data_IF_794725528263
#
_entry.id   IF_794725528263
#
_cell.length_a   1.000
_cell.length_b   1.000
_cell.length_c   1.000
_cell.angle_alpha   90.00
_cell.angle_beta   90.00
_cell.angle_gamma   90.00
#
_symmetry.space_group_name_H-M   'P 1'
#
loop_
_entity.id
_entity.type
_entity.pdbx_description
1 polymer ?
#
# COMPACT_ATOMS: atom_id res chain seq x y z
N UNK A 1 -19.65 -0.94 5.92
CA UNK A 1 -18.38 -0.13 6.81
C UNK A 1 -18.71 1.21 7.38
N UNK A 2 -19.09 1.45 8.55
CA UNK A 2 -19.09 2.63 8.55
C UNK A 2 -17.80 4.00 8.73
N UNK A 3 -17.80 4.84 8.72
CA UNK A 3 -16.66 5.88 9.17
C UNK A 3 -15.62 5.60 9.74
N UNK A 4 -16.20 5.10 11.12
CA UNK A 4 -15.22 4.79 12.22
C UNK A 4 -14.41 3.37 11.80
N UNK A 5 -15.12 2.50 11.13
CA UNK A 5 -14.03 1.34 10.95
C UNK A 5 -13.19 1.58 9.62
N UNK A 6 -13.69 2.31 8.68
CA UNK A 6 -13.03 3.22 7.76
C UNK A 6 -11.71 3.62 8.29
N UNK A 7 -11.87 4.58 9.00
CA UNK A 7 -10.83 5.07 10.10
C UNK A 7 -9.63 4.20 10.80
N UNK A 8 -10.19 3.17 10.94
CA UNK A 8 -9.56 2.15 11.82
C UNK A 8 -8.37 1.37 10.86
N UNK A 9 -8.97 1.45 9.97
CA UNK A 9 -8.00 0.92 8.33
C UNK A 9 -6.96 1.69 8.40
N UNK A 10 -8.01 2.85 7.83
CA UNK A 10 -6.27 4.08 7.22
C UNK A 10 -5.57 4.35 8.30
N UNK A 11 -5.74 4.21 9.46
CA UNK A 11 -4.44 4.36 10.58
C UNK A 11 -3.84 3.62 11.02
N UNK A 12 -4.12 2.00 10.31
CA UNK A 12 -3.00 1.21 10.69
C UNK A 12 -2.40 0.93 9.46
N UNK A 13 -3.24 1.24 8.08
CA UNK A 13 -2.37 1.27 6.94
C UNK A 13 -1.16 2.63 7.31
N UNK A 14 -1.23 3.87 7.87
CA UNK A 14 -0.89 5.43 7.95
C UNK A 14 0.35 5.48 8.94
N UNK A 15 0.21 4.00 9.90
CA UNK A 15 1.49 3.94 10.88
C UNK A 15 2.19 3.14 10.69
N UNK A 16 1.92 2.01 9.62
CA UNK A 16 2.62 1.45 8.79
C UNK A 16 3.81 1.85 7.83
N UNK A 17 2.95 2.86 7.33
CA UNK A 17 3.36 4.23 5.50
C UNK A 17 4.54 4.62 6.83
N UNK A 18 4.64 5.23 7.73
CA UNK A 18 5.10 6.12 9.03
C UNK A 18 6.56 5.13 9.00
N UNK A 19 6.12 3.75 9.69
CA UNK A 19 7.40 3.32 10.00
C UNK A 19 7.82 2.61 8.62
N UNK A 20 7.88 2.32 7.61
CA UNK A 20 8.64 2.29 6.74
C UNK A 20 9.16 3.37 5.92
N UNK A 21 8.39 4.72 6.37
CA UNK A 21 9.20 6.08 6.24
C UNK A 21 10.45 6.41 7.16
N UNK A 22 10.50 5.74 8.46
CA UNK A 22 11.14 6.05 9.59
C UNK A 22 12.43 5.52 8.91
N UNK A 23 12.36 3.89 8.43
CA UNK A 23 13.04 3.12 8.60
C UNK A 23 13.73 2.98 7.31
N UNK A 24 13.27 3.79 6.06
CA UNK A 24 14.10 4.65 4.26
C UNK A 24 14.65 5.39 5.07
N UNK A 25 14.43 6.73 5.75
CA UNK A 25 15.44 7.61 6.51
C UNK A 25 16.54 7.16 6.93
N UNK A 26 16.54 5.78 8.14
CA UNK A 26 17.86 5.39 8.55
C UNK A 26 18.42 5.06 8.09
N UNK A 27 17.97 3.74 6.69
CA UNK A 27 18.79 3.32 6.05
C UNK A 27 19.40 4.01 4.73
N UNK A 28 18.96 4.90 4.47
CA UNK A 28 19.78 5.56 2.84
C UNK A 28 20.21 6.21 3.24
N UNK A 29 21.27 6.47 4.06
CA UNK A 29 22.59 7.04 4.72
C UNK A 29 23.57 5.96 4.40
N UNK A 30 23.52 4.72 4.68
CA UNK A 30 24.03 3.53 4.86
C UNK A 30 24.58 2.88 3.20
N UNK A 31 23.34 3.01 2.82
CA UNK A 31 22.85 2.46 1.39
C UNK A 31 23.73 3.33 0.14
N UNK A 32 23.98 5.05 0.79
CA UNK A 32 24.17 5.97 -0.68
C UNK A 32 25.02 5.39 -1.33
N UNK A 33 25.26 5.40 -2.58
CA UNK A 33 26.21 5.03 -2.99
C UNK A 33 26.30 3.86 -3.39
N UNK A 34 25.05 2.81 -3.37
CA UNK A 34 25.20 1.34 -3.34
C UNK A 34 24.23 0.88 -4.44
N UNK A 35 24.23 0.03 -5.08
CA UNK A 35 22.75 -0.86 -5.79
C UNK A 35 21.42 -0.64 -4.89
N UNK A 36 21.51 -0.77 -3.20
CA UNK A 36 20.59 -0.77 -2.58
C UNK A 36 19.44 0.19 -2.47
N UNK A 37 20.93 1.38 -2.82
CA UNK A 37 20.00 2.67 -2.88
C UNK A 37 19.07 3.17 -3.86
N UNK A 38 19.44 2.26 -5.35
CA UNK A 38 18.99 2.55 -6.12
C UNK A 38 17.15 1.64 -6.14
N UNK A 39 17.33 0.00 -5.44
CA UNK A 39 16.68 -0.43 -5.10
C UNK A 39 15.36 -0.08 -4.03
N UNK A 40 15.73 1.04 -2.75
CA UNK A 40 15.37 1.70 -2.15
C UNK A 40 14.70 2.75 -2.72
N UNK A 41 14.81 3.07 -3.48
CA UNK A 41 14.12 4.55 -4.62
C UNK A 41 13.32 3.33 -4.98
N UNK A 42 13.23 3.04 -5.90
CA UNK A 42 12.18 1.78 -6.75
C UNK A 42 11.01 1.47 -5.75
N UNK A 43 11.79 0.93 -4.62
CA UNK A 43 10.60 0.11 -3.43
C UNK A 43 9.61 1.57 -2.78
N UNK A 44 10.42 2.48 -3.06
CA UNK A 44 9.62 3.67 -1.78
C UNK A 44 8.22 4.16 -3.25
N UNK A 45 9.00 3.97 -4.58
CA UNK A 45 7.81 4.71 -5.29
C UNK A 45 6.86 3.58 -5.43
N UNK A 46 7.17 2.27 -5.85
CA UNK A 46 6.09 1.67 -5.37
C UNK A 46 5.05 1.57 -4.47
N UNK A 47 6.12 2.10 -3.19
CA UNK A 47 4.91 2.38 -1.73
C UNK A 47 3.80 3.38 -1.84
N UNK A 48 4.45 4.79 -2.73
CA UNK A 48 3.60 6.01 -2.79
C UNK A 48 2.59 5.79 -3.78
N UNK A 49 3.10 4.92 -5.18
CA UNK A 49 1.76 4.01 -5.69
C UNK A 49 0.77 3.55 -5.32
N UNK A 50 1.33 2.79 -4.80
CA UNK A 50 0.37 2.03 -4.09
C UNK A 50 -0.66 2.37 -3.19
N UNK A 51 0.14 3.63 -2.25
CA UNK A 51 -0.77 4.41 -1.16
C UNK A 51 -1.87 5.21 -1.89
N UNK A 52 -1.31 5.95 -3.45
CA UNK A 52 -2.16 6.51 -3.90
C UNK A 52 -4.07 5.43 -4.14
N UNK A 53 -2.96 4.68 -4.92
CA UNK A 53 -3.91 3.17 -5.42
C UNK A 53 -5.05 2.98 -4.73
N UNK A 54 -4.67 2.57 -3.37
CA UNK A 54 -5.52 2.35 -1.85
C UNK A 54 -6.25 3.42 -1.76
N UNK A 55 -6.18 5.24 -2.01
CA UNK A 55 -7.24 5.88 -1.78
C UNK A 55 -8.01 6.18 -2.96
N UNK A 56 -7.52 5.29 -3.81
CA UNK A 56 -8.75 5.08 -5.55
C UNK A 56 -9.96 4.61 -5.14
N UNK A 57 -9.46 3.36 -4.76
CA UNK A 57 -9.89 1.90 -3.97
C UNK A 57 -11.24 2.62 -2.95
N UNK A 58 -10.57 3.98 -2.47
CA UNK A 58 -11.59 4.14 -1.04
C UNK A 58 -11.37 3.67 0.21
N UNK A 59 -10.39 3.04 0.18
CA UNK A 59 -9.84 2.36 1.66
C UNK A 59 -8.68 3.27 2.64
N UNK A 60 -8.50 4.77 1.72
CA UNK A 60 -7.68 5.65 2.79
C UNK A 60 -8.17 7.18 2.35
N UNK A 61 -8.53 8.04 2.82
CA UNK A 61 -9.10 9.41 3.21
C UNK A 61 -8.06 9.66 2.22
N UNK A 62 -8.83 11.03 1.29
CA UNK A 62 -7.67 11.96 0.77
C UNK A 62 -7.18 13.24 1.42
N UNK A 63 -7.92 13.44 3.01
CA UNK A 63 -7.00 13.93 3.83
C UNK A 63 -7.69 13.79 4.86
N UNK A 64 -6.63 13.27 5.98
CA UNK A 64 -7.34 13.47 7.57
C UNK A 64 -7.69 12.06 7.88
N UNK A 65 -9.10 12.31 8.59
CA UNK A 65 -9.81 10.98 9.03
C UNK A 65 -10.88 10.89 8.04
N UNK A 66 -11.54 10.02 7.38
CA UNK A 66 -12.68 9.52 6.97
C UNK A 66 -14.04 10.29 7.05
N UNK A 67 -14.36 11.11 7.15
CA UNK A 67 -16.20 11.31 7.30
C UNK A 67 -17.57 10.79 6.56
N UNK A 68 -18.23 10.69 7.13
CA UNK A 68 -19.91 9.76 6.38
C UNK A 68 -20.03 9.71 5.40
N UNK A 69 -19.47 11.00 4.41
CA UNK A 69 -19.86 11.20 2.74
C UNK A 69 -18.29 10.35 2.32
N UNK A 70 -16.90 10.26 2.29
CA UNK A 70 -16.26 9.84 2.06
C UNK A 70 -16.14 8.41 2.69
N UNK A 71 -16.63 7.74 3.32
CA UNK A 71 -16.85 6.44 3.80
C UNK A 71 -17.79 5.68 2.79
N UNK A 72 -18.97 6.70 2.77
CA UNK A 72 -20.31 6.40 1.86
C UNK A 72 -19.40 5.99 0.43
N UNK A 73 -18.77 6.77 -0.36
CA UNK A 73 -18.30 7.15 -1.53
C UNK A 73 -17.45 5.93 -1.54
N UNK A 74 -16.65 5.33 -0.37
CA UNK A 74 -15.88 4.45 -0.86
C UNK A 74 -16.33 2.99 -0.68
N UNK A 75 -17.45 3.24 -0.18
CA UNK A 75 -18.57 1.74 -0.28
C UNK A 75 -19.36 1.30 -1.76
N UNK A 76 -19.71 3.07 -2.28
CA UNK A 76 -19.86 2.79 -3.64
C UNK A 76 -18.87 2.55 -4.59
N UNK A 77 -17.57 3.33 -4.73
CA UNK A 77 -16.39 2.33 -5.58
C UNK A 77 -16.26 1.54 -5.35
N UNK A 78 -16.23 0.28 -4.29
CA UNK A 78 -16.36 -1.29 -3.91
C UNK A 78 -17.62 -1.48 -4.16
N UNK A 79 -18.45 -1.04 -4.41
CA UNK A 79 -19.28 -2.13 -4.99
C UNK A 79 -19.32 -2.41 -6.60
N UNK A 80 -17.99 -3.14 -7.23
CA UNK A 80 -18.39 -3.04 -8.43
C UNK A 80 -19.53 -4.09 -9.33
N UNK A 81 -19.79 -4.69 -8.48
CA UNK A 81 -20.75 -5.73 -8.80
C UNK A 81 -22.00 -4.36 -8.70
N UNK A 82 -22.58 -3.97 -8.84
CA UNK A 82 -23.27 -2.76 -9.02
C UNK A 82 -24.59 -3.67 -7.63
N UNK A 83 -24.74 -4.11 -7.03
CA UNK A 83 -25.66 -4.48 -5.80
C UNK A 83 -26.18 -3.92 -4.88
N UNK A 84 -25.46 -2.82 -4.31
CA UNK A 84 -26.01 -1.91 -3.45
C UNK A 84 -26.28 -0.37 -3.93
N UNK A 85 -25.49 0.31 -4.67
CA UNK A 85 -25.76 1.45 -5.37
C UNK A 85 -26.23 1.46 -6.33
N UNK A 86 -27.47 1.52 -6.90
CA UNK A 86 -27.75 1.68 -7.91
C UNK A 86 -28.61 2.74 -8.20
N UNK A 87 -29.22 3.62 -7.20
CA UNK A 87 -29.78 4.85 -7.18
C UNK A 87 -29.99 5.63 -6.46
N UNK A 88 -30.67 7.08 -6.49
CA UNK A 88 -30.03 7.85 -5.39
C UNK A 88 -30.89 6.99 -4.14
N UNK A 89 -32.07 6.66 -4.64
CA UNK A 89 -33.04 5.70 -3.21
C UNK A 89 -32.21 4.98 -2.26
N UNK A 90 -31.00 4.19 -2.66
CA UNK A 90 -29.89 3.62 -2.17
C UNK A 90 -29.13 4.48 -1.10
N UNK A 91 -29.06 5.67 -1.26
CA UNK A 91 -28.22 6.80 -0.88
C UNK A 91 -28.95 7.06 0.82
N UNK A 92 -28.49 7.30 2.10
CA UNK A 92 -29.21 7.45 3.06
C UNK A 92 -29.44 9.30 2.96
N UNK A 93 -30.71 9.61 3.16
CA UNK A 93 -31.19 10.65 2.81
C UNK A 93 -30.28 12.32 3.16
N UNK A 94 -29.57 11.72 4.51
CA UNK A 94 -28.71 13.11 5.07
C UNK A 94 -27.73 13.27 4.01
N UNK A 95 -27.32 12.88 3.21
CA UNK A 95 -26.43 12.57 2.57
C UNK A 95 -26.66 12.80 1.14
N UNK A 96 -27.81 12.72 1.14
CA UNK A 96 -28.28 12.81 -0.92
C UNK A 96 -27.97 13.76 -1.05
N UNK A 97 -27.97 15.12 -0.52
CA UNK A 97 -28.14 16.55 -0.98
C UNK A 97 -26.56 16.81 -1.69
N UNK A 98 -25.91 16.05 -1.42
CA UNK A 98 -24.17 16.22 -1.83
C UNK A 98 -24.14 15.34 -3.13
N UNK A 99 -24.53 14.49 -3.53
CA UNK A 99 -25.20 14.24 -5.10
C UNK A 99 -26.06 14.93 -5.81
N UNK A 100 -26.06 15.11 -7.12
CA UNK A 100 -26.91 15.36 -7.82
C UNK A 100 -28.51 15.01 -7.57
N UNK A 101 -29.34 15.58 -7.99
CA UNK A 101 -30.67 15.46 -8.18
C UNK A 101 -30.98 14.05 -8.84
N UNK A 102 -30.75 13.71 -9.42
CA UNK A 102 -31.02 13.19 -10.67
C UNK A 102 -30.49 11.26 -10.84
N UNK A 103 -31.15 10.18 -10.46
CA UNK A 103 -30.71 9.17 -10.72
C UNK A 103 -29.62 8.87 -12.34
N UNK A 104 -29.88 9.65 -13.25
CA UNK A 104 -28.98 9.48 -14.36
C UNK A 104 -27.48 10.01 -13.88
N UNK A 105 -27.21 11.06 -13.33
CA UNK A 105 -26.29 11.71 -12.74
C UNK A 105 -25.68 10.91 -11.60
N UNK A 106 -26.12 10.63 -10.85
CA UNK A 106 -25.83 9.44 -9.83
C UNK A 106 -25.26 8.24 -10.23
N UNK A 107 -25.63 7.72 -11.04
CA UNK A 107 -25.34 6.42 -11.78
C UNK A 107 -23.98 6.92 -12.75
N UNK A 108 -23.93 7.61 -13.15
CA UNK A 108 -22.61 8.64 -14.00
C UNK A 108 -21.44 8.44 -13.00
N UNK A 109 -21.87 9.54 -12.06
CA UNK A 109 -20.55 9.28 -11.06
C UNK A 109 -20.48 7.88 -10.50
N UNK A 110 -21.45 7.27 -9.83
CA UNK A 110 -20.95 5.92 -9.31
C UNK A 110 -20.50 5.25 -10.32
N UNK A 111 -20.78 5.03 -11.74
CA UNK A 111 -19.74 4.30 -12.75
C UNK A 111 -18.23 4.69 -12.49
N UNK A 112 -18.29 5.83 -12.77
CA UNK A 112 -16.52 6.70 -12.95
C UNK A 112 -15.97 6.11 -11.65
N UNK A 113 -16.67 6.39 -10.48
CA UNK A 113 -15.54 6.02 -9.45
C UNK A 113 -15.64 4.50 -9.11
N UNK A 114 -16.34 3.76 -9.61
CA UNK A 114 -16.24 2.49 -9.68
C UNK A 114 -14.80 1.94 -10.86
N UNK A 115 -14.91 2.54 -11.99
CA UNK A 115 -14.07 2.51 -12.89
C UNK A 115 -12.21 2.65 -12.52
N UNK A 116 -12.67 4.10 -11.58
CA UNK A 116 -11.16 4.57 -10.71
C UNK A 116 -10.73 3.21 -10.03
N UNK A 117 -11.60 3.17 -9.45
CA UNK A 117 -11.82 1.96 -7.78
C UNK A 117 -10.76 0.37 -8.52
N UNK A 118 -11.25 0.28 -9.95
CA UNK A 118 -10.82 -0.92 -10.90
C UNK A 118 -8.71 -0.79 -11.31
N UNK A 119 -9.04 0.80 -12.05
CA UNK A 119 -7.55 0.94 -12.08
C UNK A 119 -6.56 1.05 -10.79
N UNK A 120 -7.45 1.45 -9.99
CA UNK A 120 -6.34 1.58 -8.48
C UNK A 120 -6.29 -0.05 -7.65
N UNK A 121 -7.12 -1.42 -8.23
CA UNK A 121 -6.50 -2.59 -7.74
C UNK A 121 -5.40 -2.73 -9.02
N UNK A 122 -5.73 -3.21 -10.05
CA UNK A 122 -4.73 -2.86 -11.49
C UNK A 122 -3.56 -2.49 -10.92
N UNK A 123 -3.27 -1.63 -10.40
CA UNK A 123 -1.94 -0.67 -9.86
C UNK A 123 -1.43 -1.35 -9.00
N UNK A 124 -2.31 -2.08 -7.88
CA UNK A 124 -2.17 -2.59 -6.86
C UNK A 124 -1.24 -3.42 -6.87
N UNK A 125 -1.95 -4.58 -7.97
CA UNK A 125 -0.88 -5.54 -8.79
C UNK A 125 0.30 -5.77 -9.09
N UNK A 126 0.03 -4.76 -10.03
CA UNK A 126 1.36 -3.89 -10.60
C UNK A 126 2.47 -4.07 -9.83
N UNK A 127 2.16 -2.90 -9.25
CA UNK A 127 2.98 -2.50 -8.02
C UNK A 127 3.99 -3.42 -6.99
N UNK A 128 2.70 -5.15 -6.70
CA UNK A 128 3.56 -5.83 -6.18
C UNK A 128 4.08 -6.74 -7.25
N UNK A 129 4.26 -6.96 -8.31
CA UNK A 129 4.87 -7.61 -9.58
C UNK A 129 6.36 -6.56 -9.22
N UNK A 130 6.40 -5.46 -9.80
CA UNK A 130 7.30 -4.70 -9.75
C UNK A 130 8.42 -4.77 -8.47
N UNK A 131 7.87 -5.03 -7.12
CA UNK A 131 8.63 -4.54 -5.86
C UNK A 131 9.08 -5.94 -5.59
N UNK A 132 8.51 -7.40 -6.18
CA UNK A 132 8.81 -8.60 -6.02
C UNK A 132 9.82 -8.81 -7.02
N UNK A 133 10.04 -8.54 -8.43
CA UNK A 133 10.93 -8.46 -9.31
C UNK A 133 12.31 -7.29 -8.70
N UNK A 134 12.10 -6.18 -7.91
CA UNK A 134 13.30 -5.66 -7.11
C UNK A 134 13.56 -6.32 -6.30
N UNK A 135 13.22 -6.90 -5.32
CA UNK A 135 13.51 -7.87 -4.29
C UNK A 135 14.82 -9.24 -4.75
N UNK A 136 14.06 -9.44 -5.98
CA UNK A 136 14.74 -10.46 -6.36
C UNK A 136 16.29 -10.35 -6.81
N UNK A 137 16.25 -8.65 -7.64
CA UNK A 137 17.07 -8.61 -8.44
C UNK A 137 18.53 -7.93 -7.05
N UNK A 138 18.37 -7.70 -6.67
CA UNK A 138 19.29 -6.74 -5.55
C UNK A 138 19.31 -7.71 -4.41
N UNK A 139 20.19 -8.50 -3.80
CA UNK A 139 20.18 -9.14 -2.80
C UNK A 139 21.31 -8.43 -1.83
N UNK A 140 21.14 -8.23 -0.55
CA UNK A 140 22.06 -7.50 0.67
C UNK A 140 23.20 -8.30 0.55
N UNK A 141 23.23 -9.75 0.97
CA UNK A 141 24.39 -10.43 1.04
C UNK A 141 25.41 -10.23 -0.29
N UNK A 142 24.57 -10.17 -1.51
CA UNK A 142 25.83 -9.61 -2.37
C UNK A 142 26.59 -8.66 -2.58
N UNK A 143 25.96 -7.93 -1.95
CA UNK A 143 26.51 -5.89 -1.96
C UNK A 143 27.36 -5.45 -0.95
N UNK A 144 27.37 -6.46 -0.10
CA UNK A 144 28.12 -6.71 1.36
C UNK A 144 28.92 -7.83 1.14
N UNK A 145 29.42 -8.43 0.30
CA UNK A 145 30.42 -9.80 0.24
C UNK A 145 31.20 -9.35 0.31
N UNK A 146 32.27 -9.43 1.47
CA UNK A 146 33.95 -9.19 1.38
C UNK A 146 35.02 -10.38 1.69
N UNK A 147 36.16 -9.77 1.49
CA UNK A 147 37.13 -11.07 1.64
C UNK A 147 37.37 -11.07 3.09
N UNK A 148 37.01 -12.16 3.87
CA UNK A 148 37.23 -11.94 4.95
C UNK A 148 38.96 -12.57 5.39
N UNK A 149 39.34 -13.40 4.60
CA UNK A 149 41.01 -13.59 4.62
C UNK A 149 42.29 -12.69 4.76
N UNK A 150 41.37 -11.38 4.12
CA UNK A 150 43.04 -10.09 4.57
C UNK A 150 42.51 -9.50 5.71
N UNK A 151 41.93 -9.47 6.82
CA UNK A 151 41.52 -8.68 8.06
C UNK A 151 41.61 -9.91 9.50
N UNK A 152 42.23 -8.81 10.23
CA UNK A 152 41.88 -9.38 11.56
C UNK A 152 40.83 -10.01 11.97
N UNK A 153 40.85 -11.01 12.98
CA UNK A 153 39.89 -11.60 13.12
C UNK A 153 38.66 -10.80 14.11
N UNK A 154 39.24 -9.96 14.74
CA UNK A 154 38.34 -8.84 15.58
C UNK A 154 37.92 -7.59 15.21
N UNK A 155 38.38 -7.08 13.69
CA UNK A 155 38.12 -6.55 12.82
C UNK A 155 36.82 -6.77 11.84
N UNK A 156 36.92 -8.39 11.58
CA UNK A 156 36.00 -9.11 11.03
C UNK A 156 34.70 -8.99 11.85
N UNK A 157 35.17 -9.53 12.93
CA UNK A 157 33.94 -9.70 14.02
C UNK A 157 33.21 -8.35 14.15
N UNK A 158 33.68 -7.19 14.33
CA UNK A 158 32.90 -5.87 14.47
C UNK A 158 32.26 -5.84 13.26
N UNK A 159 32.67 -5.98 11.63
CA UNK A 159 31.95 -5.78 10.75
C UNK A 159 30.84 -6.62 10.29
N UNK A 160 31.20 -7.54 10.82
CA UNK A 160 30.15 -8.64 10.55
C UNK A 160 28.79 -7.98 11.81
N UNK A 161 28.99 -7.89 12.72
CA UNK A 161 27.76 -7.29 13.76
C UNK A 161 27.21 -5.95 13.37
N UNK A 162 27.66 -5.11 12.15
CA UNK A 162 27.03 -4.16 11.66
C UNK A 162 26.30 -4.57 10.81
N UNK A 163 26.93 -5.66 9.64
CA UNK A 163 26.44 -6.19 8.63
C UNK A 163 24.89 -7.12 8.80
N UNK A 164 25.52 -7.68 9.80
CA UNK A 164 23.98 -8.43 10.57
C UNK A 164 22.92 -7.48 11.04
N UNK A 165 23.03 -6.73 11.20
CA UNK A 165 22.45 -5.46 12.46
C UNK A 165 21.37 -4.54 11.06
N UNK A 166 22.52 -4.40 9.83
CA UNK A 166 21.74 -3.80 8.82
C UNK A 166 21.05 -4.33 7.99
N UNK A 167 21.17 -6.10 7.71
CA UNK A 167 20.82 -6.49 7.37
C UNK A 167 18.87 -7.49 8.07
N UNK A 168 19.20 -6.98 9.48
CA UNK A 168 17.90 -7.28 9.89
C UNK A 168 17.09 -6.49 9.80
N UNK A 169 17.39 -4.80 9.77
CA UNK A 169 16.70 -3.76 9.48
C UNK A 169 16.22 -3.82 7.91
N UNK A 170 17.31 -4.62 6.97
CA UNK A 170 16.68 -4.26 5.46
C UNK A 170 15.16 -5.17 5.53
N UNK A 171 15.56 -6.50 5.72
CA UNK A 171 14.78 -7.72 5.90
C UNK A 171 13.61 -6.84 6.96
N UNK A 172 13.58 -6.34 7.83
CA UNK A 172 12.19 -5.67 8.40
C UNK A 172 11.66 -4.38 7.18
N UNK A 173 12.45 -3.63 6.40
CA UNK A 173 12.51 -2.88 5.19
C UNK A 173 11.50 -3.26 4.27
N UNK A 174 11.85 -4.34 3.99
CA UNK A 174 11.68 -5.26 2.52
C UNK A 174 9.63 -5.79 3.10
N UNK A 175 9.81 -6.02 4.77
CA UNK A 175 8.79 -6.78 5.03
C UNK A 175 7.52 -5.49 5.13
N UNK A 176 7.84 -4.47 5.54
CA UNK A 176 6.84 -3.55 5.48
C UNK A 176 6.34 -3.08 4.31
N UNK A 177 7.49 -2.74 3.23
CA UNK A 177 7.13 -2.33 1.62
C UNK A 177 6.06 -3.42 1.13
N UNK A 178 6.47 -4.89 1.04
CA UNK A 178 5.26 -5.89 0.85
C UNK A 178 3.97 -5.69 1.66
N UNK A 179 3.68 -5.17 3.08
CA UNK A 179 2.92 -5.04 3.53
C UNK A 179 1.75 -3.95 2.87
N UNK A 180 2.68 -2.83 2.24
CA UNK A 180 1.98 -1.43 1.69
C UNK A 180 1.60 -1.48 0.75
N UNK A 181 2.00 -2.42 -0.35
CA UNK A 181 1.66 -2.72 -1.60
C UNK A 181 0.34 -3.64 -1.70
N UNK A 182 -0.01 -4.05 -0.72
CA UNK A 182 -1.21 -4.73 -0.63
C UNK A 182 -2.15 -3.85 -0.68
N UNK A 183 -3.82 -4.35 0.02
CA UNK A 183 -4.67 -3.45 -0.21
C UNK A 183 -5.15 -3.12 1.16
N UNK A 184 -5.18 -1.97 1.64
CA UNK A 184 -5.11 -0.97 2.70
C UNK A 184 -6.03 -2.52 4.09
N UNK A 185 -7.08 -2.97 3.55
CA UNK A 185 -7.87 -3.28 4.28
C UNK A 185 -7.45 -5.00 4.84
N UNK A 186 -6.29 -5.65 4.27
CA UNK A 186 -6.02 -6.66 4.36
C UNK A 186 -4.75 -6.45 5.02
N UNK A 187 -3.90 -5.46 5.65
CA UNK A 187 -3.15 -5.10 5.59
C UNK A 187 -2.35 -5.65 7.24
N UNK A 188 -3.05 -6.46 7.72
CA UNK A 188 -2.96 -7.69 8.98
C UNK A 188 -2.98 -9.12 7.95
N UNK A 189 -3.10 -8.87 6.85
CA UNK A 189 -3.14 -10.50 6.60
C UNK A 189 -1.20 -11.15 5.50
N UNK A 190 -1.46 -11.94 6.01
CA UNK A 190 -0.14 -12.39 5.47
C UNK A 190 0.08 -12.08 4.07
N UNK A 191 -0.92 -13.25 3.75
CA UNK A 191 -0.77 -13.86 2.10
C UNK A 191 -2.78 -13.57 1.59
N UNK A 192 -2.90 -12.37 1.50
CA UNK A 192 -4.43 -12.25 1.13
C UNK A 192 -4.33 -13.05 -0.41
N UNK A 193 -5.61 -13.55 -0.56
CA UNK A 193 -6.20 -14.12 -1.87
C UNK A 193 -6.65 -13.29 -2.64
N UNK A 194 -5.75 -12.76 -3.73
CA UNK A 194 -5.76 -11.82 -4.61
C UNK A 194 -6.72 -12.26 -5.34
N UNK A 195 -6.89 -13.26 -6.38
CA UNK A 195 -8.00 -13.83 -7.13
C UNK A 195 -9.18 -13.54 -6.24
N UNK A 196 -9.29 -14.14 -5.17
CA UNK A 196 -10.79 -14.51 -3.88
C UNK A 196 -11.25 -12.73 -3.66
N UNK A 197 -10.40 -11.39 -3.60
CA UNK A 197 -10.45 -10.13 -3.01
C UNK A 197 -10.96 -9.21 -4.82
N UNK A 198 -10.71 -9.72 -5.51
CA UNK A 198 -11.13 -9.25 -7.19
C UNK A 198 -12.29 -9.96 -7.62
N UNK A 199 -12.76 -10.73 -6.95
CA UNK A 199 -14.06 -11.77 -7.72
C UNK A 199 -15.20 -11.32 -6.33
N UNK A 200 -14.34 -10.95 -5.02
CA UNK A 200 -15.74 -10.53 -4.21
C UNK A 200 -15.81 -8.93 -4.66
N UNK A 201 -15.20 -7.88 -4.99
CA UNK A 201 -15.47 -6.56 -5.64
C UNK A 201 -15.98 -6.51 -6.91
N UNK A 202 -15.79 -7.54 -7.61
CA UNK A 202 -16.20 -6.93 -9.27
C UNK A 202 -17.14 -8.01 -9.92
N UNK A 203 -17.51 -9.49 -9.32
CA UNK A 203 -18.49 -10.27 -9.39
C UNK A 203 -19.78 -10.25 -8.81
#
# INVERSE_FOLDING_TARGET
>A
MNAREANLIAHRYQARAQAFNDLHALLAPFFRRTPLAASMNEISECVSEALHANTLCGWLPDFGDFDELEALVGEIRRDGGRKRFTSLNDIPTHLREHFDDTDEAFTEFANEIREECRDGYDSLLEQQEILNEHLESVRFDQVFAFDEDSLEVETTRLINQVFDHLHTEWLAYEKLARSLVGMAHLIDEPDPDKGLTEALLFD
#
